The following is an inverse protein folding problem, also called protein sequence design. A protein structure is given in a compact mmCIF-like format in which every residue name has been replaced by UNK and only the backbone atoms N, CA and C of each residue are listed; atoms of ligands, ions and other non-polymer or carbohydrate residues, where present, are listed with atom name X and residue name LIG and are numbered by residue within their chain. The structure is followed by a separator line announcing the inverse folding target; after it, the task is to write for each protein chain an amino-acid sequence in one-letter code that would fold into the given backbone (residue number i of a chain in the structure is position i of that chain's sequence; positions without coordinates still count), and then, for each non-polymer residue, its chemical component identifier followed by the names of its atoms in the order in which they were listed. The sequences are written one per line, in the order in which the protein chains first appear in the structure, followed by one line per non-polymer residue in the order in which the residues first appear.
data_IF_969033840378
#
_entry.id   IF_969033840378
#
_cell.length_a   1.000
_cell.length_b   1.000
_cell.length_c   1.000
_cell.angle_alpha   90.00
_cell.angle_beta   90.00
_cell.angle_gamma   90.00
#
_symmetry.space_group_name_H-M   'P 1'
#
loop_
_entity.id
_entity.type
_entity.pdbx_description
1 polymer ?
#
# COMPACT_ATOMS: atom_id res chain seq x y z
N UNK A 1 18.84 26.58 -11.85
CA UNK A 1 19.08 25.15 -12.53
C UNK A 1 18.73 24.02 -11.29
N UNK A 2 18.20 24.04 -10.62
CA UNK A 2 17.26 23.20 -9.44
C UNK A 2 17.93 21.82 -10.68
N UNK A 3 18.69 20.52 -10.10
CA UNK A 3 18.47 19.19 -10.40
C UNK A 3 17.69 18.65 -10.20
N UNK A 4 16.72 18.31 -10.62
CA UNK A 4 15.56 17.38 -10.15
C UNK A 4 16.24 15.73 -9.91
N UNK A 5 16.33 15.69 -8.91
CA UNK A 5 16.55 14.04 -8.67
C UNK A 5 15.69 13.61 -9.33
N UNK A 6 15.74 12.13 -9.96
CA UNK A 6 14.91 11.14 -10.78
C UNK A 6 14.11 10.95 -9.66
N UNK A 7 12.92 10.98 -9.59
CA UNK A 7 11.94 10.58 -8.81
C UNK A 7 11.85 9.51 -7.95
N UNK A 8 12.50 8.31 -9.00
CA UNK A 8 12.69 6.68 -8.52
C UNK A 8 13.96 6.69 -7.43
N UNK A 9 15.13 7.50 -7.50
CA UNK A 9 15.93 7.54 -6.98
C UNK A 9 15.66 8.25 -5.43
N UNK A 10 14.97 9.53 -5.54
CA UNK A 10 14.15 9.79 -4.08
C UNK A 10 13.69 8.83 -3.22
N UNK A 11 12.33 8.14 -4.10
CA UNK A 11 11.58 6.82 -3.31
C UNK A 11 12.49 5.99 -2.98
N UNK A 12 13.74 5.09 -3.70
CA UNK A 12 14.77 4.46 -3.75
C UNK A 12 15.44 4.71 -2.23
N UNK A 13 16.06 6.14 -2.31
CA UNK A 13 16.78 6.83 -0.90
C UNK A 13 15.66 6.82 0.10
N UNK A 14 14.44 7.06 0.08
CA UNK A 14 13.55 7.05 1.48
C UNK A 14 13.02 5.99 1.63
N UNK A 15 12.93 4.52 1.10
CA UNK A 15 12.82 3.24 1.58
C UNK A 15 13.89 3.02 1.95
N UNK A 16 14.96 3.01 1.79
CA UNK A 16 16.64 2.54 2.77
C UNK A 16 16.24 3.42 3.46
N UNK A 17 15.96 4.43 3.61
CA UNK A 17 15.98 5.38 4.97
C UNK A 17 15.14 4.42 6.07
N UNK A 18 13.58 4.54 5.75
CA UNK A 18 12.78 3.75 6.17
C UNK A 18 13.31 2.60 6.99
N UNK A 19 14.09 1.42 6.08
CA UNK A 19 14.65 0.36 6.14
C UNK A 19 15.28 0.51 6.97
N UNK A 20 16.64 1.63 7.07
CA UNK A 20 17.42 1.38 8.20
C UNK A 20 16.40 1.82 9.88
N UNK A 21 15.70 3.00 9.49
CA UNK A 21 14.89 3.29 10.91
C UNK A 21 14.20 2.18 11.64
N UNK A 22 13.38 1.04 10.87
CA UNK A 22 12.45 0.37 10.91
C UNK A 22 13.73 -0.52 12.01
N UNK A 23 14.72 -1.13 11.08
CA UNK A 23 15.87 -1.99 11.73
C UNK A 23 16.21 -1.36 12.87
N UNK A 24 16.25 -0.57 13.23
CA UNK A 24 17.02 0.71 14.34
C UNK A 24 15.72 0.60 15.41
N UNK A 25 14.47 0.33 15.03
CA UNK A 25 13.45 0.29 15.84
C UNK A 25 13.27 -1.46 16.16
N UNK A 26 13.57 -1.65 15.81
CA UNK A 26 13.72 -3.16 16.09
C UNK A 26 14.57 -4.12 16.55
N UNK A 27 15.80 -3.62 16.80
CA UNK A 27 17.10 -3.80 17.64
C UNK A 27 16.91 -3.24 18.82
N UNK A 28 16.18 -1.94 19.04
CA UNK A 28 15.55 -1.56 20.59
C UNK A 28 14.44 -2.32 20.83
N UNK A 29 13.49 -2.69 20.51
CA UNK A 29 12.25 -3.39 20.83
C UNK A 29 12.84 -5.18 21.10
N UNK A 30 13.67 -5.35 20.26
CA UNK A 30 14.46 -6.61 20.76
C UNK A 30 15.54 -6.99 22.00
N UNK A 31 16.04 -5.57 22.16
CA UNK A 31 16.90 -5.50 24.00
C UNK A 31 16.39 -5.84 24.85
N UNK A 32 14.82 -6.03 24.80
CA UNK A 32 14.12 -6.23 26.26
C UNK A 32 13.63 -7.76 26.63
N UNK A 33 14.17 -8.48 25.37
CA UNK A 33 14.12 -10.30 25.88
C UNK A 33 15.66 -10.65 25.79
N UNK A 34 16.18 -10.65 26.98
CA UNK A 34 17.28 -11.42 27.83
C UNK A 34 18.23 -11.76 26.40
N UNK A 35 19.25 -10.72 27.00
CA UNK A 35 20.51 -10.83 27.01
C UNK A 35 21.90 -10.38 28.24
N UNK A 36 22.12 -11.27 28.77
CA UNK A 36 22.77 -11.26 30.27
C UNK A 36 24.22 -10.14 29.48
N UNK A 37 24.55 -9.12 30.80
CA UNK A 37 25.71 -8.27 30.28
C UNK A 37 27.01 -8.10 29.88
N UNK A 38 27.77 -8.03 28.54
CA UNK A 38 29.27 -8.04 28.30
C UNK A 38 29.17 -6.60 28.72
N UNK A 39 30.15 -6.62 29.88
CA UNK A 39 30.63 -5.35 30.32
C UNK A 39 31.64 -4.55 29.52
N UNK A 40 31.16 -3.50 28.70
CA UNK A 40 31.81 -2.34 28.27
C UNK A 40 30.82 -0.89 28.21
N UNK A 41 31.83 -0.26 28.71
CA UNK A 41 31.61 1.22 28.92
C UNK A 41 30.34 1.46 28.60
N UNK A 42 29.22 1.79 28.70
CA UNK A 42 27.95 1.55 27.47
C UNK A 42 27.18 2.86 27.45
N UNK A 43 27.34 3.87 28.59
CA UNK A 43 26.85 4.78 29.27
C UNK A 43 26.24 6.11 28.24
N UNK A 44 28.29 6.19 27.69
CA UNK A 44 28.36 7.80 27.23
C UNK A 44 27.70 7.06 25.76
N UNK A 45 28.04 6.06 25.06
CA UNK A 45 27.78 6.01 24.08
C UNK A 45 26.32 5.64 23.12
N UNK A 46 25.56 4.85 24.48
CA UNK A 46 24.43 4.72 24.64
C UNK A 46 23.65 6.11 24.05
N UNK A 47 23.68 6.97 25.16
CA UNK A 47 23.00 8.36 25.45
C UNK A 47 23.63 9.25 24.35
N UNK A 48 24.66 8.83 23.64
CA UNK A 48 24.99 10.04 22.43
C UNK A 48 24.05 9.34 20.72
N UNK A 49 24.40 7.94 20.95
CA UNK A 49 23.61 7.29 20.09
C UNK A 49 21.86 7.61 20.12
N UNK A 50 21.68 7.43 21.05
CA UNK A 50 20.37 8.11 21.21
C UNK A 50 19.60 9.31 21.16
N UNK A 51 20.32 10.27 21.64
CA UNK A 51 20.38 11.90 21.25
C UNK A 51 20.66 11.90 19.71
N UNK A 52 21.51 11.11 18.87
CA UNK A 52 21.38 11.23 17.48
C UNK A 52 20.53 10.65 16.79
N UNK A 53 19.80 9.58 17.24
CA UNK A 53 18.56 9.25 16.82
C UNK A 53 17.18 9.33 17.23
N UNK A 54 17.38 10.63 18.32
CA UNK A 54 16.01 11.27 18.61
C UNK A 54 16.20 12.64 17.99
N UNK A 55 17.53 13.20 17.85
CA UNK A 55 17.69 14.37 17.07
C UNK A 55 17.15 14.04 15.76
N UNK A 56 17.75 12.90 14.73
CA UNK A 56 17.91 12.79 13.30
C UNK A 56 16.01 12.14 13.21
N UNK A 57 15.46 11.48 14.37
CA UNK A 57 14.10 10.91 13.89
C UNK A 57 13.71 12.22 13.66
N UNK A 58 13.78 14.03 14.60
CA UNK A 58 12.92 14.80 14.85
C UNK A 58 13.80 15.40 13.17
N UNK A 59 14.72 15.68 12.65
CA UNK A 59 15.38 15.92 11.77
C UNK A 59 14.60 15.48 10.80
N UNK A 60 14.11 14.40 10.57
CA UNK A 60 13.66 13.19 9.38
C UNK A 60 12.17 13.73 9.22
N UNK A 61 11.82 14.10 10.38
CA UNK A 61 10.33 13.85 10.43
C UNK A 61 9.90 15.45 10.37
N UNK A 62 10.75 16.38 10.64
CA UNK A 62 10.85 17.54 9.25
C UNK A 62 10.94 17.58 7.80
N UNK A 63 11.74 16.93 7.58
CA UNK A 63 12.79 16.22 6.23
C UNK A 63 11.30 15.90 5.33
N UNK A 64 10.13 14.74 6.21
CA UNK A 64 8.98 14.48 5.86
C UNK A 64 7.48 15.40 5.85
N UNK A 65 7.81 16.40 6.69
CA UNK A 65 7.16 17.53 6.62
C UNK A 65 7.50 18.67 5.52
N UNK A 66 8.38 18.76 5.30
CA UNK A 66 9.00 19.88 4.57
C UNK A 66 8.87 19.09 2.29
N UNK A 67 9.43 17.72 2.51
CA UNK A 67 9.18 16.90 1.43
C UNK A 67 7.73 17.07 1.17
N UNK A 68 6.78 16.81 2.05
CA UNK A 68 4.99 17.40 2.07
C UNK A 68 4.81 18.19 1.40
N UNK A 69 5.42 19.94 1.75
CA UNK A 69 5.45 20.83 1.42
C UNK A 69 5.77 20.71 -0.13
N UNK A 70 6.58 20.13 -1.03
CA UNK A 70 6.63 19.96 -2.50
C UNK A 70 5.80 19.24 -2.63
N UNK A 71 4.78 18.56 -2.57
CA UNK A 71 3.66 17.66 -3.50
C UNK A 71 2.77 17.67 -2.73
N UNK A 72 2.26 18.85 -1.99
CA UNK A 72 0.66 19.02 -1.78
C UNK A 72 0.39 20.16 -0.48
N UNK A 73 0.01 20.98 -0.94
CA UNK A 73 -0.23 22.39 -0.12
C UNK A 73 -1.44 22.12 0.73
N UNK A 74 -1.43 21.48 0.99
CA UNK A 74 -3.03 21.03 2.21
C UNK A 74 -2.48 19.58 3.51
N UNK A 75 -2.21 20.31 4.78
CA UNK A 75 -1.94 18.79 5.24
C UNK A 75 -2.99 17.81 5.89
N UNK A 76 -3.97 18.86 5.25
CA UNK A 76 -5.46 17.80 5.88
C UNK A 76 -5.55 16.30 4.82
N UNK A 77 -4.94 16.36 4.61
CA UNK A 77 -4.58 14.92 3.51
C UNK A 77 -4.39 12.96 4.24
N UNK A 78 -3.65 13.78 5.48
CA UNK A 78 -2.54 13.05 6.48
C UNK A 78 -3.60 12.36 6.78
N UNK A 79 -4.77 12.53 7.73
CA UNK A 79 -5.58 11.72 8.81
C UNK A 79 -6.23 10.88 7.67
N UNK A 80 -6.82 11.46 5.94
CA UNK A 80 -8.36 10.50 5.41
C UNK A 80 -7.31 9.76 4.79
N UNK A 81 -7.71 8.52 4.44
CA UNK A 81 -7.24 8.16 2.62
C UNK A 81 -7.54 8.97 1.42
N UNK A 82 -6.81 8.79 0.55
CA UNK A 82 -6.98 9.49 -0.56
C UNK A 82 -8.25 8.70 -1.33
N UNK A 83 -9.08 9.98 -2.29
CA UNK A 83 -10.17 9.30 -2.99
C UNK A 83 -9.00 8.04 -3.92
N UNK A 84 -9.76 7.08 -4.46
CA UNK A 84 -9.52 5.82 -4.90
C UNK A 84 -9.64 6.10 -6.04
N UNK A 85 -8.26 6.30 -6.78
CA UNK A 85 -9.02 6.33 -8.62
C UNK A 85 -9.01 5.01 -9.22
N UNK A 86 -9.47 5.27 -10.29
CA UNK A 86 -9.98 3.60 -11.17
C UNK A 86 -8.79 3.45 -11.90
N UNK A 87 -9.22 1.66 -11.87
CA UNK A 87 -7.71 0.88 -12.45
C UNK A 87 -7.32 1.86 -14.19
N UNK A 88 -8.46 2.13 -14.72
CA UNK A 88 -8.45 3.07 -16.24
C UNK A 88 -7.22 3.73 -16.13
N UNK A 89 -7.62 4.94 -15.26
CA UNK A 89 -6.85 6.20 -14.80
C UNK A 89 -5.11 5.55 -14.05
N UNK A 90 -4.92 4.94 -13.70
CA UNK A 90 -3.79 4.25 -12.90
C UNK A 90 -2.64 3.92 -14.06
N UNK A 91 -3.39 3.20 -14.97
CA UNK A 91 -2.25 2.44 -16.33
C UNK A 91 -2.50 3.06 -17.06
N UNK A 92 -3.67 4.17 -17.91
CA UNK A 92 -3.94 4.75 -19.34
C UNK A 92 -3.66 6.12 -19.00
N UNK A 93 -3.15 7.09 -17.97
CA UNK A 93 -2.74 8.77 -17.70
C UNK A 93 -1.82 8.83 -17.96
N UNK A 94 -0.71 8.01 -18.07
CA UNK A 94 0.62 8.35 -18.43
C UNK A 94 1.40 8.40 -17.25
N UNK A 95 2.16 9.58 -17.10
CA UNK A 95 2.85 9.86 -15.74
C UNK A 95 1.70 10.56 -14.85
N UNK A 96 0.46 10.68 -15.12
CA UNK A 96 0.15 11.28 -13.71
C UNK A 96 -0.66 9.71 -13.19
N UNK A 97 -1.09 9.09 -13.70
CA UNK A 97 -1.80 7.80 -13.28
C UNK A 97 -0.40 7.45 -12.65
N UNK A 98 0.79 7.06 -13.24
CA UNK A 98 1.60 6.45 -12.55
C UNK A 98 1.88 6.72 -11.35
N UNK A 99 2.34 8.36 -10.70
CA UNK A 99 2.07 8.62 -10.02
C UNK A 99 1.29 8.98 -8.92
N UNK A 100 0.05 8.76 -9.48
CA UNK A 100 -0.99 8.70 -8.37
C UNK A 100 -1.16 7.62 -8.23
N UNK A 101 -0.71 6.19 -8.96
CA UNK A 101 -1.03 4.65 -8.54
C UNK A 101 0.01 4.95 -7.17
N UNK A 102 1.19 5.07 -7.19
CA UNK A 102 2.16 4.85 -6.04
C UNK A 102 1.65 5.66 -5.26
N UNK A 103 1.54 6.96 -5.16
CA UNK A 103 0.75 7.92 -4.10
C UNK A 103 -0.38 6.95 -3.18
N UNK A 104 -1.11 6.62 -3.92
CA UNK A 104 -2.47 6.20 -3.10
C UNK A 104 -2.62 4.82 -2.63
N UNK A 105 -1.75 4.05 -3.27
CA UNK A 105 -1.49 2.30 -3.13
C UNK A 105 -0.68 2.44 -1.66
N UNK A 106 0.37 3.71 -1.29
CA UNK A 106 1.22 3.77 -0.12
C UNK A 106 -0.07 4.68 1.07
N UNK A 107 -0.97 5.15 0.64
CA UNK A 107 -1.73 5.96 1.39
C UNK A 107 -2.64 4.99 1.74
N UNK A 108 -3.34 4.13 1.03
CA UNK A 108 -4.22 2.97 0.68
C UNK A 108 -4.07 2.32 2.31
N UNK A 109 -2.25 1.70 1.87
CA UNK A 109 -1.80 0.79 2.93
C UNK A 109 -1.64 1.29 4.06
N UNK A 110 -1.29 2.18 4.41
CA UNK A 110 -1.17 2.77 5.43
C UNK A 110 -2.60 3.28 6.50
N UNK A 111 -3.78 3.42 5.85
CA UNK A 111 -4.90 3.44 6.22
C UNK A 111 -5.43 1.92 6.79
N UNK A 112 -4.77 0.53 6.21
CA UNK A 112 -5.13 -0.42 6.23
C UNK A 112 -4.71 -0.75 7.33
N UNK A 113 -3.62 -0.53 7.54
CA UNK A 113 -2.14 -0.83 9.23
C UNK A 113 -3.21 -0.14 9.93
N UNK A 114 -3.47 1.39 9.80
CA UNK A 114 -4.07 1.83 11.05
C UNK A 114 -5.22 1.34 11.29
N UNK A 115 -6.20 0.78 10.42
CA UNK A 115 -7.28 0.34 10.86
C UNK A 115 -6.87 -0.81 11.54
N UNK A 116 -5.97 -1.92 11.66
CA UNK A 116 -5.87 -3.03 12.26
C UNK A 116 -4.59 -2.73 13.38
N UNK A 117 -4.65 -1.35 13.72
CA UNK A 117 -3.39 -0.98 14.89
C UNK A 117 -2.52 -1.38 14.80
N UNK A 118 -2.18 -1.13 13.61
CA UNK A 118 -0.63 -2.40 13.26
C UNK A 118 0.65 -0.84 13.67
N UNK A 119 1.44 -1.74 14.51
CA UNK A 119 2.74 -1.01 15.28
C UNK A 119 4.11 -1.30 14.90
N UNK A 120 4.79 -0.22 14.40
CA UNK A 120 5.97 -0.72 14.06
C UNK A 120 5.84 -1.66 12.59
N UNK A 121 5.35 -0.99 11.31
CA UNK A 121 5.39 -1.30 10.45
C UNK A 121 6.62 -0.90 8.98
N UNK A 122 7.05 -1.60 8.26
CA UNK A 122 7.50 -0.83 7.22
C UNK A 122 6.94 -0.88 5.62
N UNK A 123 6.25 0.20 5.51
CA UNK A 123 5.80 0.06 3.62
C UNK A 123 7.37 0.71 3.20
N UNK A 124 7.61 -0.42 1.73
CA UNK A 124 8.24 -0.14 0.87
C UNK A 124 7.84 0.60 -0.40
N UNK A 125 7.59 1.91 -0.57
CA UNK A 125 6.91 2.36 -1.19
C UNK A 125 7.25 1.92 -2.92
N UNK A 126 8.61 1.69 -2.98
CA UNK A 126 9.10 1.31 -4.41
C UNK A 126 8.47 0.13 -4.82
N UNK A 127 8.54 -0.99 -3.51
CA UNK A 127 7.46 -2.31 -3.96
C UNK A 127 6.15 -1.60 -5.23
N UNK A 128 5.77 -0.78 -4.84
CA UNK A 128 4.39 -0.13 -5.65
C UNK A 128 4.71 -0.07 -7.07
N UNK A 129 5.77 0.57 -7.08
CA UNK A 129 6.36 1.12 -8.50
C UNK A 129 6.88 -0.07 -9.43
N UNK A 130 7.23 -1.41 -8.59
CA UNK A 130 7.29 -3.13 -9.22
C UNK A 130 5.83 -3.46 -9.49
N UNK A 131 5.08 -3.28 -8.55
CA UNK A 131 3.89 -3.93 -8.91
C UNK A 131 3.24 -2.80 -9.96
N UNK A 132 3.36 -1.58 -10.36
CA UNK A 132 2.73 -0.74 -11.33
C UNK A 132 3.22 -1.54 -12.49
N UNK A 133 4.62 -1.60 -12.69
CA UNK A 133 5.34 -2.11 -13.94
C UNK A 133 5.27 -3.26 -14.35
N UNK A 134 5.01 -4.33 -13.05
CA UNK A 134 4.28 -6.05 -14.07
C UNK A 134 2.89 -5.84 -14.03
N UNK A 135 1.89 -5.01 -13.78
CA UNK A 135 0.71 -4.99 -14.01
C UNK A 135 0.69 -3.99 -15.41
N UNK A 136 1.22 -3.32 -15.57
CA UNK A 136 1.53 -2.63 -16.87
C UNK A 136 1.92 -3.76 -18.37
N UNK A 137 3.46 -3.89 -18.27
CA UNK A 137 3.37 -5.34 -18.87
C UNK A 137 3.15 -6.69 -19.35
N UNK A 138 2.45 -7.26 -17.94
CA UNK A 138 1.96 -8.45 -18.42
C UNK A 138 0.26 -7.98 -18.56
N UNK A 139 -0.65 -7.25 -17.91
CA UNK A 139 -2.03 -7.28 -18.06
C UNK A 139 -2.38 -6.07 -19.16
N UNK A 140 -1.40 -5.44 -19.95
CA UNK A 140 -1.49 -3.98 -20.97
C UNK A 140 -3.05 -4.09 -21.72
N UNK A 141 -3.10 -5.50 -22.45
CA UNK A 141 -4.30 -5.90 -23.10
C UNK A 141 -5.41 -6.16 -22.20
N UNK A 142 -5.18 -6.36 -21.23
CA UNK A 142 -6.78 -6.32 -20.20
C UNK A 142 -6.89 -5.19 -19.81
N UNK A 143 -5.97 -4.04 -19.60
CA UNK A 143 -6.28 -2.51 -19.18
C UNK A 143 -6.70 -1.98 -20.71
N UNK A 144 -6.21 -2.43 -21.44
CA UNK A 144 -6.80 -1.53 -22.75
C UNK A 144 -8.36 -2.07 -22.97
N UNK A 145 -8.73 -3.08 -23.04
CA UNK A 145 -10.40 -3.70 -22.52
C UNK A 145 -11.51 -2.78 -22.12
N UNK A 146 -10.41 -2.12 -20.89
CA UNK A 146 -11.54 -1.17 -19.96
C UNK A 146 -11.92 -0.13 -21.01
N UNK A 147 -11.49 0.43 -21.72
CA UNK A 147 -11.84 1.34 -22.50
C UNK A 147 -13.06 0.49 -24.15
N UNK A 148 -13.33 -0.30 -24.57
CA UNK A 148 -14.28 -1.31 -25.58
C UNK A 148 -15.57 -0.87 -24.97
N UNK A 149 -15.95 -0.43 -25.41
CA UNK A 149 -17.61 -0.50 -24.99
C UNK A 149 -18.58 -1.85 -25.13
N UNK A 150 -17.81 -2.89 -25.61
CA UNK A 150 -18.46 -4.35 -25.77
C UNK A 150 -18.09 -4.92 -24.52
N UNK A 151 -16.99 -4.54 -23.86
CA UNK A 151 -16.28 -5.26 -22.31
C UNK A 151 -17.43 -5.59 -21.52
N UNK A 152 -17.89 -6.36 -20.80
CA UNK A 152 -18.08 -6.68 -19.71
C UNK A 152 -17.52 -5.88 -18.67
N UNK A 153 -17.49 -4.99 -18.31
CA UNK A 153 -16.65 -3.70 -17.14
C UNK A 153 -16.83 -4.54 -16.24
N UNK A 154 -17.57 -5.18 -15.54
CA UNK A 154 -17.41 -5.83 -13.83
C UNK A 154 -16.69 -7.17 -14.21
N UNK A 155 -16.50 -8.09 -15.37
CA UNK A 155 -16.07 -9.08 -15.15
C UNK A 155 -14.31 -8.74 -15.66
N UNK A 156 -13.99 -7.83 -16.20
CA UNK A 156 -12.55 -7.20 -17.04
C UNK A 156 -12.24 -6.67 -15.41
N UNK A 157 -12.94 -6.11 -14.75
CA UNK A 157 -12.32 -5.08 -13.97
C UNK A 157 -12.49 -6.11 -12.57
N UNK A 158 -12.86 -6.91 -12.46
CA UNK A 158 -12.88 -8.25 -11.38
C UNK A 158 -11.30 -8.71 -11.65
N UNK A 159 -11.27 -8.98 -13.25
CA UNK A 159 -9.96 -9.65 -13.49
C UNK A 159 -8.58 -9.31 -13.05
N UNK A 160 -8.94 -7.84 -13.39
CA UNK A 160 -7.28 -6.62 -13.20
C UNK A 160 -7.13 -6.43 -12.01
N UNK A 161 -8.69 -6.50 -10.47
CA UNK A 161 -8.48 -6.82 -9.31
C UNK A 161 -7.71 -7.87 -8.82
N UNK A 162 -8.12 -9.22 -9.38
CA UNK A 162 -7.70 -10.25 -9.20
C UNK A 162 -6.08 -10.27 -9.03
N UNK A 163 -5.97 -9.85 -10.44
CA UNK A 163 -4.38 -9.38 -10.77
C UNK A 163 -3.32 -9.00 -9.79
N UNK A 164 -4.01 -7.01 -9.65
CA UNK A 164 -3.40 -6.21 -8.58
C UNK A 164 -3.14 -6.92 -7.28
N UNK A 165 -4.12 -7.31 -7.22
CA UNK A 165 -4.04 -8.07 -5.43
C UNK A 165 -3.70 -9.23 -5.53
N UNK A 166 -3.02 -10.31 -6.06
CA UNK A 166 -1.90 -10.74 -6.33
C UNK A 166 -0.73 -10.67 -6.72
N UNK A 167 -0.53 -9.75 -7.42
CA UNK A 167 0.73 -9.00 -7.87
C UNK A 167 1.28 -7.98 -6.49
N UNK A 168 0.17 -7.36 -5.40
CA UNK A 168 0.70 -6.72 -4.17
C UNK A 168 1.31 -7.61 -3.37
N UNK A 169 0.51 -9.03 -3.23
CA UNK A 169 0.89 -10.20 -2.29
C UNK A 169 1.93 -10.68 -2.53
N UNK A 170 2.43 -10.95 -3.84
CA UNK A 170 3.49 -11.47 -3.90
C UNK A 170 4.97 -10.34 -3.96
N UNK A 171 4.37 -9.34 -4.08
CA UNK A 171 5.33 -8.29 -4.16
C UNK A 171 6.25 -7.44 -2.62
N UNK A 172 4.75 -7.90 -1.51
CA UNK A 172 5.13 -8.07 -0.41
C UNK A 172 5.54 -6.58 0.38
N UNK A 173 5.02 -5.44 -0.27
CA UNK A 173 5.32 -3.78 0.21
C UNK A 173 5.42 -4.11 1.45
N UNK A 174 5.31 -4.66 2.34
CA UNK A 174 4.66 -4.72 4.12
C UNK A 174 5.62 -5.52 4.94
N UNK A 175 6.50 -5.18 5.36
CA UNK A 175 7.65 -5.72 5.93
C UNK A 175 7.61 -5.99 7.73
N UNK A 176 6.94 -6.69 8.51
CA UNK A 176 6.64 -6.90 9.86
C UNK A 176 7.56 -7.29 11.09
N UNK A 177 7.26 -7.04 12.26
CA UNK A 177 7.96 -7.26 13.38
C UNK A 177 7.36 -8.11 13.89
N UNK A 178 5.94 -8.08 14.57
CA UNK A 178 4.95 -8.99 15.23
C UNK A 178 3.54 -9.11 15.55
N UNK A 179 3.15 -7.87 15.17
CA UNK A 179 1.69 -7.62 15.63
C UNK A 179 0.47 -7.51 14.60
N UNK A 180 0.70 -7.60 13.16
CA UNK A 180 -0.35 -7.79 12.36
C UNK A 180 -0.85 -9.11 11.66
N UNK A 181 -1.83 -9.84 12.03
CA UNK A 181 -1.80 -10.91 11.54
C UNK A 181 -1.73 -11.50 9.94
N UNK A 182 -1.16 -11.86 9.38
CA UNK A 182 -1.61 -12.59 7.83
C UNK A 182 -3.03 -12.09 6.66
N UNK A 183 -3.56 -12.94 7.57
CA UNK A 183 -4.85 -12.65 7.13
C UNK A 183 -5.55 -11.08 7.41
N UNK A 184 -5.18 -10.39 8.06
CA UNK A 184 -5.75 -8.74 7.89
C UNK A 184 -4.95 -7.96 7.08
N UNK A 185 -3.49 -8.59 6.64
CA UNK A 185 -2.75 -7.80 5.84
C UNK A 185 -3.64 -8.62 4.15
N UNK A 186 -3.58 -10.03 4.02
CA UNK A 186 -4.63 -10.27 3.02
C UNK A 186 -5.97 -9.29 2.46
N UNK A 187 -6.74 -9.36 3.48
CA UNK A 187 -7.94 -8.70 3.88
C UNK A 187 -7.80 -7.55 3.38
N UNK A 188 -6.28 -6.80 3.92
CA UNK A 188 -6.41 -5.05 3.91
C UNK A 188 -5.97 -5.02 2.28
N UNK A 189 -4.90 -5.63 1.27
CA UNK A 189 -4.92 -5.95 -0.04
C UNK A 189 -5.62 -6.06 -1.17
N UNK A 190 -6.93 -7.29 -0.61
CA UNK A 190 -8.12 -7.34 -1.14
C UNK A 190 -8.91 -6.21 -1.39
N UNK A 191 -9.07 -5.86 -0.10
CA UNK A 191 -9.80 -4.37 -0.24
C UNK A 191 -9.52 -3.14 -1.02
N UNK A 192 -8.02 -2.84 -0.49
CA UNK A 192 -7.61 -2.01 -1.15
C UNK A 192 -7.76 -2.55 -3.30
N UNK A 193 -7.58 -3.04 -3.58
CA UNK A 193 -7.91 -3.87 -5.14
C UNK A 193 -9.22 -3.81 -5.69
N UNK A 194 -10.57 -4.18 -4.97
CA UNK A 194 -11.79 -3.60 -4.58
C UNK A 194 -12.09 -2.32 -4.59
N UNK A 195 -11.64 -1.95 -3.96
CA UNK A 195 -11.87 -0.14 -4.15
C UNK A 195 -11.12 0.58 -5.34
N UNK A 196 -10.06 -0.01 -5.74
CA UNK A 196 -9.93 0.45 -7.20
C UNK A 196 -11.01 0.06 -7.93
N UNK A 197 -11.35 -1.33 -8.48
CA UNK A 197 -12.44 -2.05 -8.84
C UNK A 197 -13.74 -1.12 -8.71
N UNK A 198 -14.00 -0.76 -7.88
CA UNK A 198 -15.41 0.19 -7.35
C UNK A 198 -15.30 1.49 -8.20
N UNK A 199 -14.33 2.30 -8.07
CA UNK A 199 -13.49 3.21 -9.17
C UNK A 199 -13.97 2.66 -10.15
N UNK A 200 -13.78 1.69 -10.81
CA UNK A 200 -13.53 1.60 -12.23
C UNK A 200 -14.81 1.13 -13.09
N UNK A 201 -15.44 0.11 -12.28
CA UNK A 201 -16.53 -0.47 -13.16
C UNK A 201 -18.16 0.49 -12.30
N UNK A 202 -17.93 1.06 -11.20
CA UNK A 202 -19.28 1.80 -10.73
C UNK A 202 -19.05 3.18 -10.77
N UNK A 203 -17.92 4.07 -11.26
CA UNK A 203 -17.61 5.56 -10.84
C UNK A 203 -18.65 6.20 -10.29
N UNK A 204 -20.31 6.82 -10.65
CA UNK A 204 -21.07 6.98 -10.50
C UNK A 204 -21.49 6.93 -9.32
N UNK A 205 -22.24 5.54 -9.08
CA UNK A 205 -22.59 4.89 -7.42
C UNK A 205 -21.77 4.85 -6.16
N UNK A 206 -20.21 4.77 -6.79
CA UNK A 206 -19.30 5.65 -6.09
C UNK A 206 -19.02 6.93 -5.35
N UNK A 207 -19.79 7.81 -6.41
CA UNK A 207 -19.83 9.01 -6.12
C UNK A 207 -19.83 9.80 -4.36
N UNK A 208 -19.19 10.52 -4.02
CA UNK A 208 -19.22 10.51 -2.32
C UNK A 208 -19.48 9.17 -1.35
N UNK A 209 -19.09 7.89 -1.81
CA UNK A 209 -18.98 6.76 -0.88
C UNK A 209 -17.33 6.95 -0.61
N UNK A 210 -17.03 6.46 0.74
CA UNK A 210 -15.68 5.92 0.73
C UNK A 210 -15.37 4.14 0.34
N UNK A 211 -14.77 4.07 -1.14
CA UNK A 211 -14.35 3.52 -1.50
C UNK A 211 -13.75 1.87 -0.84
N UNK A 212 -12.83 2.96 -0.12
CA UNK A 212 -12.38 1.70 0.83
C UNK A 212 -12.83 1.60 2.05
N UNK A 213 -13.56 1.94 2.96
CA UNK A 213 -14.42 1.60 3.89
C UNK A 213 -15.62 0.18 3.33
N UNK A 214 -16.09 0.55 2.30
CA UNK A 214 -16.74 -0.34 1.64
C UNK A 214 -16.36 -1.66 1.19
N UNK A 215 -15.09 -1.11 0.33
CA UNK A 215 -14.60 -2.70 -0.08
C UNK A 215 -13.96 -3.50 1.25
N UNK A 216 -13.44 -2.59 2.31
CA UNK A 216 -13.15 -3.13 3.75
C UNK A 216 -14.29 -4.21 4.47
N UNK A 217 -15.42 -3.23 4.61
CA UNK A 217 -16.43 -4.19 4.74
C UNK A 217 -16.81 -5.20 4.22
N UNK A 218 -17.09 -5.32 2.82
CA UNK A 218 -17.23 -6.36 1.82
C UNK A 218 -16.86 -7.76 2.05
N UNK A 219 -15.21 -7.54 1.97
CA UNK A 219 -14.27 -8.42 2.02
C UNK A 219 -14.18 -8.91 3.76
N UNK A 220 -14.05 -7.94 4.90
CA UNK A 220 -14.45 -8.78 5.76
C UNK A 220 -15.30 -10.17 5.75
N UNK A 221 -16.66 -9.55 5.62
CA UNK A 221 -17.45 -10.60 5.26
C UNK A 221 -17.37 -11.38 4.49
N UNK A 222 -16.30 -11.42 3.82
CA UNK A 222 -15.82 -12.67 2.86
C UNK A 222 -14.44 -13.40 2.89
N UNK A 223 -14.12 -13.05 4.17
CA UNK A 223 -12.72 -12.98 4.55
C UNK A 223 -12.30 -14.57 4.12
N UNK A 224 -13.01 -15.72 4.66
CA UNK A 224 -12.77 -17.44 4.51
C UNK A 224 -12.33 -17.39 3.16
N UNK A 225 -13.20 -17.05 2.21
CA UNK A 225 -13.67 -17.74 0.40
C UNK A 225 -12.35 -16.99 0.00
N UNK A 226 -11.93 -15.70 0.51
CA UNK A 226 -10.30 -15.04 -0.61
C UNK A 226 -8.94 -16.09 -0.14
N UNK A 227 -9.25 -16.32 1.46
CA UNK A 227 -7.97 -17.17 2.32
C UNK A 227 -8.25 -18.53 1.17
N UNK A 228 -9.63 -19.34 1.47
CA UNK A 228 -9.74 -20.84 0.44
C UNK A 228 -9.45 -20.50 -0.97
N UNK A 229 -9.71 -19.46 -1.67
CA UNK A 229 -8.99 -19.28 -2.82
C UNK A 229 -7.88 -19.18 -2.88
N UNK A 230 -6.63 -18.04 -2.42
CA UNK A 230 -5.73 -18.51 -1.92
C UNK A 230 -4.99 -19.70 -1.92
N UNK A 231 -5.24 -20.59 -0.95
CA UNK A 231 -4.53 -21.67 -0.37
C UNK A 231 -5.04 -22.40 -1.85
N UNK A 232 -6.21 -23.07 -2.35
CA UNK A 232 -6.09 -23.49 -3.47
C UNK A 232 -5.46 -22.82 -4.83
N UNK A 233 -5.01 -22.17 -4.64
CA UNK A 233 -4.52 -20.91 -5.76
C UNK A 233 -5.72 -21.06 -6.79
N UNK A 234 -6.63 -20.92 -6.57
CA UNK A 234 -8.50 -20.77 -7.44
C UNK A 234 -8.17 -19.23 -7.96
N UNK A 235 -7.67 -19.17 -8.82
CA UNK A 235 -8.04 -17.48 -9.37
C UNK A 235 -9.10 -17.20 -9.58
N UNK A 236 -9.81 -18.36 -10.26
CA UNK A 236 -11.46 -18.27 -11.13
C UNK A 236 -12.26 -17.99 -10.03
N UNK A 237 -11.69 -18.67 -8.76
CA UNK A 237 -13.15 -18.41 -7.67
C UNK A 237 -12.76 -17.07 -7.23
N UNK A 238 -11.39 -16.48 -6.87
CA UNK A 238 -11.26 -15.44 -6.57
C UNK A 238 -11.42 -14.01 -7.47
N UNK A 239 -12.03 -14.30 -8.83
CA UNK A 239 -12.00 -13.67 -10.42
C UNK A 239 -13.89 -13.61 -9.70
N UNK A 240 -14.12 -14.11 -9.60
CA UNK A 240 -15.73 -14.32 -9.36
C UNK A 240 -16.06 -13.68 -8.12
N UNK A 241 -15.58 -14.10 -7.13
CA UNK A 241 -15.78 -13.28 -5.68
C UNK A 241 -15.48 -11.85 -6.12
N UNK A 242 -14.76 -11.15 -6.63
CA UNK A 242 -14.62 -9.72 -6.66
C UNK A 242 -15.23 -9.11 -8.00
N UNK A 243 -15.96 -10.19 -8.67
CA UNK A 243 -17.03 -9.66 -9.71
C UNK A 243 -18.25 -9.41 -8.94
N UNK A 244 -18.64 -10.27 -7.77
CA UNK A 244 -19.79 -10.90 -7.25
C UNK A 244 -20.34 -9.83 -6.30
N UNK A 245 -18.86 -8.82 -6.13
CA UNK A 245 -18.49 -8.26 -4.86
C UNK A 245 -18.64 -6.74 -5.75
N UNK A 246 -18.13 -6.70 -6.42
CA UNK A 246 -18.39 -5.37 -7.64
C UNK A 246 -19.63 -5.27 -7.97
N UNK A 247 -20.41 -6.35 -8.25
CA UNK A 247 -21.66 -6.19 -8.96
C UNK A 247 -22.92 -5.40 -7.89
N UNK A 248 -22.47 -5.81 -6.36
CA UNK A 248 -23.81 -5.77 -5.42
C UNK A 248 -23.61 -4.54 -4.51
N UNK A 249 -22.14 -4.10 -4.43
CA UNK A 249 -21.94 -2.70 -3.56
C UNK A 249 -22.40 -1.89 -4.22
N UNK A 250 -22.85 -0.80 -3.31
CA UNK A 250 -23.22 0.96 -3.56
C UNK A 250 -22.12 1.13 -4.93
#
# INVERSE_FOLDING_TARGET
MHQDIPNDIAVSIKDKLRGLRYALRRTRHGQNETAEPAILPDIVLNRAAHVAATVMDKAFSTAENISISLVSDNPSIHDTAPDVQGLSFYFTSGQEGQRAFHRDMYYLTKAVLRRNKAENVLIQEAVFMSVYNHMKQRYSADIARLHDPKTDVIQQTARLCTALFQEILRQQPVHQSSSLSEQALISGFAAISLACGLATAKPVDMENIDNLESALLAVEARGERILESLHNKDEAALQKLFATLIFHLP
#
